data_IF_769452563249
#
_entry.id   IF_769452563249
#
_cell.length_a   1.000
_cell.length_b   1.000
_cell.length_c   1.000
_cell.angle_alpha   90.00
_cell.angle_beta   90.00
_cell.angle_gamma   90.00
#
_symmetry.space_group_name_H-M   'P 1'
#
loop_
_entity.id
_entity.type
_entity.pdbx_description
1 polymer ?
#
# COMPACT_ATOMS: atom_id res chain seq x y z
N UNK A 1 0.99 -23.29 -30.57
CA UNK A 1 0.81 -22.59 -29.69
C UNK A 1 0.52 -22.54 -28.06
N UNK A 2 2.09 -22.67 -27.19
CA UNK A 2 1.91 -22.94 -26.60
C UNK A 2 0.38 -22.45 -25.23
N UNK A 3 -0.18 -22.96 -24.51
CA UNK A 3 -1.70 -22.52 -23.43
C UNK A 3 -0.88 -22.07 -22.74
N UNK A 4 -0.80 -20.55 -21.94
CA UNK A 4 -0.14 -20.04 -20.61
C UNK A 4 -1.34 -20.54 -19.99
N UNK A 5 -1.07 -21.36 -18.84
CA UNK A 5 -1.82 -21.68 -18.12
C UNK A 5 -2.41 -19.60 -17.48
N UNK A 6 -3.97 -20.10 -16.36
CA UNK A 6 -4.43 -19.07 -16.17
C UNK A 6 -3.73 -18.43 -15.19
N UNK A 7 -4.05 -16.81 -15.84
CA UNK A 7 -3.32 -16.59 -15.29
C UNK A 7 -3.95 -15.93 -13.81
N UNK A 8 -2.68 -15.95 -12.63
CA UNK A 8 -3.31 -15.57 -11.40
C UNK A 8 -4.06 -14.31 -11.63
N UNK A 9 -4.08 -13.46 -12.13
CA UNK A 9 -5.03 -12.36 -12.36
C UNK A 9 -6.69 -12.65 -12.30
N UNK A 10 -6.68 -13.85 -13.35
CA UNK A 10 -8.57 -13.96 -13.21
C UNK A 10 -9.01 -14.81 -12.58
N UNK A 11 -8.05 -15.34 -11.48
CA UNK A 11 -9.12 -16.46 -10.32
C UNK A 11 -8.75 -16.34 -9.04
N UNK A 12 -8.17 -15.46 -8.63
CA UNK A 12 -7.74 -15.22 -6.83
C UNK A 12 -8.06 -13.70 -6.68
N UNK A 13 -8.65 -13.96 -5.54
CA UNK A 13 -9.08 -12.98 -4.84
C UNK A 13 -8.56 -12.51 -3.56
N UNK A 14 -6.70 -12.10 -3.82
CA UNK A 14 -5.83 -11.67 -2.46
C UNK A 14 -6.28 -11.15 -1.75
N UNK A 15 -6.68 -11.31 -0.62
CA UNK A 15 -7.59 -10.71 0.58
C UNK A 15 -5.65 -10.70 0.98
N UNK A 16 -5.08 -9.51 1.38
CA UNK A 16 -4.36 -9.39 2.77
C UNK A 16 -4.57 -9.07 4.07
N UNK A 17 -4.03 -10.08 4.61
CA UNK A 17 -4.86 -10.17 5.96
C UNK A 17 -3.70 -8.93 6.78
N UNK A 18 -4.45 -8.60 7.84
CA UNK A 18 -3.55 -7.61 8.38
C UNK A 18 -2.27 -8.14 9.14
N UNK A 19 -2.55 -8.80 9.48
CA UNK A 19 -1.21 -9.52 10.41
C UNK A 19 0.20 -9.69 9.32
N UNK A 20 -0.31 -10.41 8.14
CA UNK A 20 0.76 -10.07 6.73
C UNK A 20 1.42 -8.62 6.27
N UNK A 21 0.88 -7.53 6.34
CA UNK A 21 0.81 -6.21 6.50
C UNK A 21 1.77 -5.57 7.45
N UNK A 22 1.65 -6.14 8.81
CA UNK A 22 2.46 -5.81 9.81
C UNK A 22 3.64 -6.21 9.75
N UNK A 23 3.97 -7.74 9.22
CA UNK A 23 4.99 -8.40 8.62
C UNK A 23 5.48 -7.90 7.83
N UNK A 24 5.17 -7.41 6.68
CA UNK A 24 5.53 -6.87 5.77
C UNK A 24 6.59 -5.39 6.17
N UNK A 25 6.10 -4.88 6.60
CA UNK A 25 6.39 -3.55 7.53
C UNK A 25 7.44 -3.68 8.53
N UNK A 26 7.15 -4.83 9.13
CA UNK A 26 8.47 -5.31 10.30
C UNK A 26 9.63 -5.30 9.26
N UNK A 27 9.80 -6.27 8.43
CA UNK A 27 10.33 -6.71 7.43
C UNK A 27 10.82 -5.08 6.84
N UNK A 28 10.33 -4.45 6.40
CA UNK A 28 10.86 -3.29 5.97
C UNK A 28 11.65 -2.11 6.74
N UNK A 29 11.33 -1.82 8.10
CA UNK A 29 11.88 -1.08 8.90
C UNK A 29 13.05 -2.08 9.33
N UNK A 30 13.50 -3.44 9.37
CA UNK A 30 14.67 -4.62 9.33
C UNK A 30 15.62 -4.00 8.61
N UNK A 31 14.99 -4.26 7.14
CA UNK A 31 16.26 -4.58 6.53
C UNK A 31 16.42 -3.43 5.22
N UNK A 32 15.47 -2.03 5.62
CA UNK A 32 15.64 -0.42 4.67
C UNK A 32 15.64 -0.18 5.49
N UNK A 33 16.36 0.44 7.17
CA UNK A 33 16.18 0.94 7.89
C UNK A 33 15.28 2.32 8.16
N UNK A 34 13.70 1.94 8.02
CA UNK A 34 13.09 2.69 7.67
C UNK A 34 12.42 3.22 8.66
N UNK A 35 12.14 4.67 9.09
CA UNK A 35 11.18 5.15 10.18
C UNK A 35 9.76 5.42 9.98
N UNK A 36 9.38 4.83 10.89
CA UNK A 36 7.84 5.10 10.76
C UNK A 36 7.19 6.29 11.06
N UNK A 37 6.16 7.39 10.49
CA UNK A 37 5.21 7.87 10.89
C UNK A 37 4.77 7.81 12.48
N UNK A 38 4.53 9.12 13.61
CA UNK A 38 3.52 9.15 14.04
C UNK A 38 2.33 8.42 13.80
N UNK A 39 1.67 7.97 15.21
CA UNK A 39 -0.17 7.35 14.84
C UNK A 39 -0.66 8.14 14.05
N UNK A 40 -0.80 9.28 14.61
CA UNK A 40 -1.91 10.32 13.77
C UNK A 40 -1.52 10.82 12.81
N UNK A 41 -0.24 10.83 12.49
CA UNK A 41 -0.10 11.27 10.93
C UNK A 41 -0.33 9.86 9.96
N UNK A 42 -0.07 9.02 10.82
CA UNK A 42 0.06 7.51 9.60
C UNK A 42 -1.71 7.08 9.53
N UNK A 43 -2.55 7.52 10.07
CA UNK A 43 -3.87 7.39 10.36
C UNK A 43 -4.81 8.49 9.60
N UNK A 44 -3.81 9.66 9.54
CA UNK A 44 -4.72 10.84 8.66
C UNK A 44 -4.83 11.03 7.42
N UNK A 45 -3.28 10.01 6.83
CA UNK A 45 -2.76 9.98 5.47
C UNK A 45 -3.40 8.70 4.83
N UNK A 46 -3.91 7.85 6.27
CA UNK A 46 -4.64 6.73 5.42
C UNK A 46 -5.88 6.64 5.45
N UNK A 47 -6.27 7.73 5.97
CA UNK A 47 -8.30 8.20 5.20
C UNK A 47 -8.17 9.14 4.45
N UNK A 48 -7.23 9.88 4.18
CA UNK A 48 -7.20 10.27 2.64
C UNK A 48 -6.53 9.30 1.80
N UNK A 49 -6.13 8.23 1.80
CA UNK A 49 -6.30 7.30 1.11
C UNK A 49 -7.37 6.46 0.83
N UNK A 50 -8.58 6.44 1.58
CA UNK A 50 -9.42 5.55 1.53
C UNK A 50 -10.39 6.68 1.17
N UNK A 51 -10.30 7.57 0.91
CA UNK A 51 -11.35 8.26 -0.09
C UNK A 51 -10.79 8.51 -1.58
N UNK A 52 -9.35 7.89 -1.80
CA UNK A 52 -8.73 8.80 -3.03
C UNK A 52 -9.47 7.57 -4.21
N UNK A 53 -9.68 8.34 -5.41
CA UNK A 53 -9.63 7.82 -6.60
C UNK A 53 -8.98 6.79 -6.86
N UNK A 54 -7.89 6.61 -6.24
CA UNK A 54 -6.36 5.77 -6.41
C UNK A 54 -5.83 5.03 -5.79
N UNK A 55 -7.44 4.52 -4.72
CA UNK A 55 -7.37 3.22 -3.91
C UNK A 55 -8.21 2.52 -4.34
N UNK A 56 -7.85 0.84 -4.82
CA UNK A 56 -8.30 -0.05 -5.40
C UNK A 56 -7.73 -1.12 -5.15
N UNK A 57 -8.47 -2.23 -5.15
CA UNK A 57 -8.15 -3.98 -4.94
C UNK A 57 -8.32 -3.52 -3.48
N UNK A 58 -9.18 -2.73 -2.60
CA UNK A 58 -8.90 -3.19 -0.96
C UNK A 58 -7.38 -2.85 -0.40
N UNK A 59 -6.99 -2.25 -0.98
CA UNK A 59 -5.89 -1.34 -0.05
C UNK A 59 -4.73 -1.22 -1.03
N UNK A 60 -4.51 -1.48 -2.41
CA UNK A 60 -3.13 -0.66 -3.20
C UNK A 60 -3.55 0.68 -3.75
N UNK A 61 -2.59 1.36 -3.88
CA UNK A 61 -2.28 2.62 -4.47
C UNK A 61 -2.38 2.26 -6.04
N UNK A 62 -2.92 2.91 -7.10
CA UNK A 62 -3.05 2.82 -8.41
C UNK A 62 -1.66 3.48 -8.77
N UNK A 63 -1.69 4.69 -8.43
CA UNK A 63 -0.23 5.46 -9.26
C UNK A 63 1.13 4.63 -8.91
N UNK A 64 1.26 4.12 -7.54
CA UNK A 64 2.68 3.35 -7.25
C UNK A 64 2.37 2.32 -7.19
N UNK A 65 1.57 1.16 -7.03
CA UNK A 65 1.41 -0.22 -6.50
C UNK A 65 1.63 -0.64 -5.34
N UNK A 66 2.09 0.16 -4.27
CA UNK A 66 2.29 -0.01 -2.98
C UNK A 66 1.08 -0.12 -1.90
N UNK A 67 0.42 -0.85 -1.10
CA UNK A 67 0.04 -1.12 -0.37
C UNK A 67 -0.46 0.24 0.68
N UNK A 68 -1.48 0.65 0.79
CA UNK A 68 -1.53 2.17 1.33
C UNK A 68 -1.02 1.94 3.03
N UNK A 69 -1.68 0.79 3.58
CA UNK A 69 -1.90 0.74 5.04
C UNK A 69 0.15 0.93 5.17
N UNK A 70 0.82 -0.20 4.63
CA UNK A 70 2.12 0.28 5.10
C UNK A 70 2.97 1.67 4.44
N UNK A 71 2.24 1.95 3.33
CA UNK A 71 3.00 3.53 2.73
C UNK A 71 2.66 4.55 3.42
N UNK A 72 1.43 4.69 3.80
CA UNK A 72 1.07 5.96 5.00
C UNK A 72 1.83 5.62 6.25
N UNK A 73 2.36 4.75 6.47
CA UNK A 73 3.19 4.85 8.35
C UNK A 73 4.63 4.96 7.88
N UNK A 74 4.97 4.91 7.04
CA UNK A 74 6.44 4.96 6.41
C UNK A 74 6.42 6.68 6.51
N UNK A 75 7.62 7.34 7.19
CA UNK A 75 7.52 8.93 7.34
C UNK A 75 7.82 9.35 6.65
N UNK A 76 9.08 8.73 5.48
CA UNK A 76 9.87 9.96 4.56
C UNK A 76 8.97 9.34 3.58
N UNK A 77 7.71 9.23 3.24
CA UNK A 77 6.34 9.04 2.34
C UNK A 77 5.83 10.57 1.94
N UNK A 78 5.96 10.49 0.27
CA UNK A 78 4.76 11.32 0.42
C UNK A 78 4.23 10.73 -0.95
N UNK A 79 2.75 11.41 -0.52
CA UNK A 79 1.47 11.05 -1.52
C UNK A 79 1.97 10.75 -3.15
N UNK A 80 1.84 9.70 -3.94
CA UNK A 80 2.09 9.92 -5.23
C UNK A 80 1.23 10.13 -6.36
N UNK A 81 0.18 10.97 -5.63
CA UNK A 81 -1.14 11.50 -6.67
C UNK A 81 -0.13 12.79 -7.87
N UNK A 82 -0.78 12.20 -9.09
CA UNK A 82 0.53 13.12 -9.96
C UNK A 82 0.04 14.76 -10.20
N UNK A 83 -0.97 15.04 -9.65
CA UNK A 83 -1.30 16.85 -9.48
C UNK A 83 -0.64 16.42 -7.82
N UNK A 84 -1.51 17.51 -7.05
CA UNK A 84 -0.90 17.75 -5.58
C UNK A 84 -1.00 16.35 -4.54
N UNK A 85 -0.11 16.01 -4.15
CA UNK A 85 -0.26 14.97 -3.05
C UNK A 85 -1.11 15.07 -2.04
N UNK A 86 -2.14 14.40 -1.80
CA UNK A 86 -3.04 14.40 -0.99
C UNK A 86 -2.74 14.32 0.67
N UNK A 87 -1.40 13.89 0.43
CA UNK A 87 -0.73 13.67 2.41
C UNK A 87 1.28 13.98 1.53
#
# INVERSE_FOLDING_TARGET
MSKQGPCKGCSESIEVSPEKVEAMLQMLISSRNVELADEETSAKRLDQCLSCTGYVYGGTCKYCGCLVQIRTKIKDRVCPYPLTPKW
#
